data_IF_128614111444
#
_entry.id   IF_128614111444
#
_cell.length_a   1.000
_cell.length_b   1.000
_cell.length_c   1.000
_cell.angle_alpha   90.00
_cell.angle_beta   90.00
_cell.angle_gamma   90.00
#
_symmetry.space_group_name_H-M   'P 1'
#
loop_
_entity.id
_entity.type
_entity.pdbx_description
1 polymer ?
#
# COMPACT_ATOMS: atom_id res chain seq x y z
N UNK A 1 3.80 2.28 -17.67
CA UNK A 1 3.11 2.15 -16.11
C UNK A 1 3.87 0.89 -15.60
N UNK A 2 4.24 0.91 -14.72
CA UNK A 2 5.84 0.03 -14.00
C UNK A 2 4.64 -0.75 -13.46
N UNK A 3 4.71 -1.93 -13.31
CA UNK A 3 4.32 -3.20 -12.70
C UNK A 3 5.11 -3.51 -11.61
N UNK A 4 4.48 -4.22 -10.54
CA UNK A 4 5.32 -5.14 -9.31
C UNK A 4 4.67 -6.20 -9.12
N UNK A 5 5.38 -7.14 -8.92
CA UNK A 5 4.43 -8.93 -8.64
C UNK A 5 4.42 -8.67 -6.95
N UNK A 6 3.12 -8.43 -6.44
CA UNK A 6 3.01 -8.81 -4.88
C UNK A 6 3.23 -10.22 -4.65
N UNK A 7 3.80 -10.78 -3.78
CA UNK A 7 3.86 -12.29 -3.35
C UNK A 7 4.34 -12.71 -1.75
N UNK A 8 4.66 -13.99 -2.01
CA UNK A 8 4.28 -14.80 -0.38
C UNK A 8 4.92 -16.22 -1.34
N UNK A 9 6.11 -16.54 -1.00
CA UNK A 9 6.80 -18.05 -1.52
C UNK A 9 6.21 -18.13 -2.97
N UNK A 10 6.83 -17.18 -3.85
CA UNK A 10 6.73 -17.12 -5.21
C UNK A 10 5.44 -16.92 -5.94
N UNK A 11 4.08 -16.87 -5.13
CA UNK A 11 2.74 -17.42 -5.43
C UNK A 11 2.21 -15.94 -5.09
N UNK A 12 1.21 -15.13 -5.93
CA UNK A 12 1.34 -13.62 -5.95
C UNK A 12 0.34 -13.43 -7.37
N UNK A 13 0.34 -11.71 -7.29
CA UNK A 13 -0.28 -11.06 -8.43
C UNK A 13 0.48 -9.94 -8.89
N UNK A 14 0.45 -9.76 -9.88
CA UNK A 14 0.90 -8.37 -10.56
C UNK A 14 -0.06 -7.09 -10.57
N UNK A 15 0.75 -6.33 -9.76
CA UNK A 15 -0.28 -5.27 -9.79
C UNK A 15 0.69 -3.53 -10.74
N UNK A 16 0.03 -2.87 -10.98
CA UNK A 16 0.16 -1.66 -11.61
C UNK A 16 1.00 -0.47 -10.04
N UNK A 17 2.17 -0.42 -10.24
CA UNK A 17 2.75 0.37 -8.95
C UNK A 17 1.85 1.35 -8.33
N UNK A 18 1.58 2.47 -9.44
CA UNK A 18 -0.06 2.92 -8.24
C UNK A 18 -1.00 2.53 -7.14
N UNK A 19 -1.20 1.16 -7.84
CA UNK A 19 -2.20 0.30 -6.99
C UNK A 19 -1.33 0.26 -5.92
N UNK A 20 0.19 -0.61 -5.91
CA UNK A 20 0.64 -1.16 -4.54
C UNK A 20 1.66 0.39 -4.10
N UNK A 21 1.58 1.26 -4.44
CA UNK A 21 0.86 2.63 -3.46
C UNK A 21 0.40 2.82 -2.32
N UNK A 22 -0.80 2.72 -3.18
CA UNK A 22 -2.25 2.94 -2.63
C UNK A 22 -2.66 2.46 -1.91
N UNK A 23 -2.26 0.43 -1.58
CA UNK A 23 -2.02 -0.25 -0.56
C UNK A 23 -1.19 0.44 0.42
N UNK A 24 -0.05 0.47 0.27
CA UNK A 24 1.12 0.67 1.56
C UNK A 24 0.31 1.70 2.25
N UNK A 25 -0.18 3.20 1.53
CA UNK A 25 -0.45 4.35 1.89
C UNK A 25 -1.63 3.75 2.80
N UNK A 26 -2.97 2.79 2.64
CA UNK A 26 -4.00 2.85 2.63
C UNK A 26 -3.67 2.19 4.59
N UNK A 27 -2.71 1.09 3.95
CA UNK A 27 -2.51 0.23 5.52
C UNK A 27 -1.43 0.91 6.46
N UNK A 28 -0.81 2.10 6.32
CA UNK A 28 -0.18 2.63 7.05
C UNK A 28 -0.94 3.35 7.77
N UNK A 29 -2.12 4.16 7.32
CA UNK A 29 -2.87 4.77 7.72
C UNK A 29 -3.77 4.48 9.14
N UNK A 30 -4.29 2.79 8.22
CA UNK A 30 -5.43 2.30 9.42
C UNK A 30 -4.32 1.78 10.10
N UNK A 31 -2.87 1.45 10.27
CA UNK A 31 -2.21 1.66 11.75
C UNK A 31 -2.42 1.83 12.41
N UNK A 32 -1.70 3.61 11.71
CA UNK A 32 -1.71 4.38 13.02
C UNK A 32 -3.45 5.08 13.42
N UNK A 33 -4.59 4.62 12.74
CA UNK A 33 -6.08 5.02 13.25
C UNK A 33 -5.89 3.60 14.12
N UNK A 34 -5.49 2.28 14.33
CA UNK A 34 -5.69 1.69 15.39
C UNK A 34 -5.13 1.79 16.07
N UNK A 35 -4.06 2.61 16.21
CA UNK A 35 -3.14 2.22 17.25
C UNK A 35 -2.14 1.10 17.58
N UNK A 36 -1.43 0.45 16.11
CA UNK A 36 -0.87 -0.47 15.94
C UNK A 36 0.58 -0.56 16.27
N UNK A 37 0.81 0.73 15.92
CA UNK A 37 2.20 1.01 15.71
C UNK A 37 3.24 1.51 16.72
N UNK A 38 2.29 0.84 18.28
CA UNK A 38 2.89 0.18 19.84
C UNK A 38 3.58 -0.82 19.72
N UNK A 39 2.78 -1.82 18.57
CA UNK A 39 3.88 -3.50 18.46
C UNK A 39 4.94 -3.51 17.45
N UNK A 40 5.85 -3.62 18.09
CA UNK A 40 7.38 -3.47 17.49
C UNK A 40 6.84 -3.81 15.99
N UNK A 41 7.09 -5.52 15.77
CA UNK A 41 7.16 -5.74 14.49
C UNK A 41 5.98 -5.01 13.45
N UNK A 42 5.03 -4.52 13.85
CA UNK A 42 3.91 -3.35 13.30
C UNK A 42 4.55 -2.20 13.06
N UNK A 43 5.36 -1.13 13.55
CA UNK A 43 6.51 -0.55 13.83
C UNK A 43 7.04 -0.50 12.66
N UNK A 44 7.45 -1.11 12.79
CA UNK A 44 8.36 -1.70 11.45
C UNK A 44 7.65 -2.16 10.39
N UNK A 45 6.82 -2.70 10.33
CA UNK A 45 6.44 -3.32 9.08
C UNK A 45 6.05 -1.81 8.32
N UNK A 46 5.24 -0.41 8.86
CA UNK A 46 4.65 0.53 9.02
C UNK A 46 5.92 1.56 7.64
N UNK A 47 6.98 1.15 8.45
CA UNK A 47 8.33 2.42 8.50
C UNK A 47 8.77 1.51 6.89
N UNK A 48 8.64 0.59 6.72
CA UNK A 48 9.14 -0.33 5.66
C UNK A 48 8.14 -0.20 4.55
N UNK A 49 6.56 -0.22 4.93
CA UNK A 49 5.48 -0.11 3.90
C UNK A 49 5.77 1.72 3.49
N UNK A 50 6.29 2.49 4.37
CA UNK A 50 6.41 4.11 4.09
C UNK A 50 7.88 4.09 2.80
N UNK A 51 8.56 3.05 3.26
CA UNK A 51 10.38 3.04 2.58
C UNK A 51 9.86 2.85 1.04
N UNK A 52 9.18 1.68 0.65
CA UNK A 52 8.32 0.99 -0.46
C UNK A 52 7.37 1.94 -1.27
N UNK A 53 6.73 2.73 -0.23
CA UNK A 53 5.64 3.45 -0.87
C UNK A 53 6.59 4.22 -2.00
N UNK A 54 7.91 4.61 -1.89
CA UNK A 54 8.58 5.84 -2.45
C UNK A 54 9.49 4.90 -3.36
N UNK A 55 9.25 6.25 -4.65
CA UNK A 55 10.98 5.71 -5.67
C UNK A 55 12.32 5.93 -5.26
N UNK A 56 12.46 6.03 -3.89
CA UNK A 56 13.91 6.26 -3.83
C UNK A 56 14.42 4.59 -3.65
N UNK A 57 14.03 3.31 -3.31
CA UNK A 57 14.38 1.76 -3.54
C UNK A 57 14.35 1.93 -5.07
N UNK A 58 15.70 1.32 -5.65
CA UNK A 58 15.95 0.86 -7.16
C UNK A 58 15.60 -0.59 -6.89
N UNK A 59 14.41 -1.06 -7.76
CA UNK A 59 13.99 -2.39 -8.17
C UNK A 59 12.32 -2.98 -8.29
N UNK A 60 11.42 -1.57 -7.84
CA UNK A 60 10.12 -1.90 -8.55
C UNK A 60 9.46 -1.68 -6.72
N UNK A 61 8.18 -1.58 -6.19
CA UNK A 61 7.31 -1.62 -4.83
C UNK A 61 6.98 -2.65 -4.39
N UNK A 62 7.88 -3.23 -3.16
CA UNK A 62 7.81 -4.38 -2.73
C UNK A 62 6.81 -4.28 -1.29
N UNK A 63 5.83 -5.61 -1.13
CA UNK A 63 4.97 -5.11 0.08
C UNK A 63 5.64 -6.12 1.30
N UNK A 64 7.30 -6.88 1.38
CA UNK A 64 7.62 -7.11 1.90
C UNK A 64 6.82 -8.18 2.99
N UNK A 65 6.04 -8.78 2.01
CA UNK A 65 4.96 -9.23 2.85
C UNK A 65 5.50 -10.46 3.55
N UNK A 66 6.31 -11.51 3.14
CA UNK A 66 7.10 -12.32 3.47
C UNK A 66 8.32 -12.44 4.77
N UNK A 67 8.59 -10.86 4.96
CA UNK A 67 9.64 -10.93 5.77
C UNK A 67 8.77 -10.77 6.94
N UNK A 68 7.51 -10.01 6.84
CA UNK A 68 6.69 -9.43 7.55
C UNK A 68 5.54 -10.30 8.74
N UNK A 69 5.10 -11.56 7.81
CA UNK A 69 4.01 -11.92 7.95
C UNK A 69 4.26 -13.17 8.25
N UNK A 70 5.37 -13.70 9.21
CA UNK A 70 5.69 -14.61 9.50
C UNK A 70 5.23 -16.08 10.55
N UNK A 71 3.97 -15.57 10.98
CA UNK A 71 2.90 -16.65 11.52
C UNK A 71 1.20 -15.85 11.05
N UNK A 72 0.05 -16.73 11.79
CA UNK A 72 -0.89 -16.91 11.79
C UNK A 72 -1.53 -15.40 12.38
N UNK A 73 -0.59 -15.18 13.19
CA UNK A 73 -1.47 -13.67 13.79
C UNK A 73 -1.15 -12.82 13.60
N UNK A 74 -0.25 -12.38 12.69
CA UNK A 74 0.52 -11.77 12.37
C UNK A 74 -0.15 -10.91 11.28
N UNK A 75 -0.39 -12.30 10.35
CA UNK A 75 -1.47 -12.14 8.98
C UNK A 75 -2.64 -11.69 9.10
N UNK A 76 -3.34 -12.63 10.01
CA UNK A 76 -4.91 -12.10 10.82
C UNK A 76 -4.69 -10.55 11.15
N UNK A 77 -3.86 -10.04 11.72
CA UNK A 77 -4.06 -8.80 11.99
C UNK A 77 -3.51 -7.95 10.93
N UNK A 78 -3.16 -8.04 9.91
CA UNK A 78 -3.00 -7.44 8.82
C UNK A 78 -4.42 -7.58 7.64
N UNK A 79 -5.18 -9.11 7.53
CA UNK A 79 -6.38 -8.87 6.87
C UNK A 79 -7.69 -7.83 8.00
N UNK A 80 -7.70 -7.91 8.97
CA UNK A 80 -7.95 -7.60 9.85
C UNK A 80 -8.14 -5.51 9.62
N UNK A 81 -6.96 -5.24 9.10
CA UNK A 81 -6.41 -3.95 8.70
C UNK A 81 -7.19 -3.40 6.93
N UNK A 82 -6.97 -4.58 6.48
CA UNK A 82 -7.70 -5.10 5.14
C UNK A 82 -8.92 -4.71 5.08
N UNK A 83 -9.46 -5.57 5.56
CA UNK A 83 -10.87 -5.61 6.00
C UNK A 83 -11.42 -4.21 6.75
N UNK A 84 -10.73 -3.86 7.38
CA UNK A 84 -10.89 -1.90 7.62
C UNK A 84 -11.14 -1.37 6.17
N UNK A 85 -9.99 -1.57 5.52
CA UNK A 85 -10.14 -0.31 4.52
C UNK A 85 -10.67 -0.61 3.64
N UNK A 86 -11.36 -2.03 3.17
CA UNK A 86 -12.13 -2.78 1.94
C UNK A 86 -13.45 -1.81 2.55
N UNK A 87 -14.09 -1.79 3.81
CA UNK A 87 -15.16 -1.38 4.10
C UNK A 87 -15.14 0.36 4.31
N UNK A 88 -14.47 1.01 4.19
CA UNK A 88 -13.82 2.44 4.54
C UNK A 88 -13.73 2.81 2.68
N UNK A 89 -13.36 2.49 1.70
CA UNK A 89 -13.52 2.17 0.73
C UNK A 89 -14.76 2.13 0.07
N UNK A 90 -15.59 0.98 0.46
CA UNK A 90 -16.98 0.84 0.17
C UNK A 90 -17.74 2.03 0.48
N UNK A 91 -17.47 2.06 1.73
CA UNK A 91 -18.87 3.01 2.61
C UNK A 91 -18.60 4.37 2.54
N UNK A 92 -17.22 5.13 1.96
CA UNK A 92 -16.95 6.47 1.81
C UNK A 92 -16.04 7.01 0.32
N UNK A 93 -17.22 7.74 -0.01
CA UNK A 93 -16.94 7.99 -1.39
C UNK A 93 -15.53 8.85 -1.70
N UNK A 94 -14.92 9.61 -0.61
CA UNK A 94 -13.71 10.24 -0.77
C UNK A 94 -12.63 9.24 -0.12
N UNK A 95 -12.42 8.45 0.11
CA UNK A 95 -11.72 7.51 1.08
C UNK A 95 -10.30 7.13 -0.51
N UNK A 96 -10.83 6.92 -1.46
CA UNK A 96 -10.06 6.65 -2.60
C UNK A 96 -10.32 7.58 -3.42
N UNK A 97 -9.50 8.55 -3.11
CA UNK A 97 -8.91 9.74 -4.20
C UNK A 97 -7.74 10.70 -4.46
N UNK A 98 -7.94 10.98 -5.19
CA UNK A 98 -6.27 11.49 -5.84
C UNK A 98 -6.09 12.70 -3.77
N UNK A 99 -6.71 13.64 -3.65
CA UNK A 99 -6.41 14.37 -2.54
C UNK A 99 -6.39 13.58 -1.23
N UNK A 100 -6.79 12.37 -0.96
CA UNK A 100 -6.74 11.30 0.28
C UNK A 100 -5.73 10.79 -0.12
N UNK A 101 -5.15 10.07 -1.00
CA UNK A 101 -3.93 9.49 -1.50
C UNK A 101 -2.88 10.07 -1.13
N UNK A 102 -2.73 12.03 -1.97
CA UNK A 102 -1.79 13.03 -1.64
C UNK A 102 -1.50 13.02 -0.02
N UNK A 103 -2.51 13.07 0.69
CA UNK A 103 -2.32 13.28 2.23
C UNK A 103 -1.52 12.10 2.82
N UNK A 104 -2.27 11.11 2.52
CA UNK A 104 -1.71 9.48 2.89
C UNK A 104 -0.14 9.70 2.88
N UNK A 105 0.36 9.89 1.46
CA UNK A 105 1.74 9.81 0.91
C UNK A 105 2.47 11.28 2.00
N UNK A 106 1.60 11.81 2.39
CA UNK A 106 2.57 13.34 2.89
C UNK A 106 3.00 12.61 4.26
N UNK A 107 2.26 11.68 5.04
CA UNK A 107 2.12 10.56 6.09
C UNK A 107 2.95 10.12 6.39
N UNK A 108 3.15 9.37 4.78
CA UNK A 108 4.51 8.56 4.91
C UNK A 108 6.08 8.95 4.79
N UNK A 109 6.24 10.09 3.80
CA UNK A 109 7.64 11.09 3.81
C UNK A 109 7.33 11.91 5.41
N UNK A 110 6.80 11.59 6.25
CA UNK A 110 6.65 12.42 7.50
C UNK A 110 7.28 11.36 8.61
N UNK A 111 7.12 10.18 8.49
CA UNK A 111 7.51 8.84 9.35
C UNK A 111 9.00 8.64 8.48
N UNK A 112 9.08 8.81 7.32
CA UNK A 112 10.79 8.72 6.71
C UNK A 112 11.24 9.62 7.44
N UNK A 113 11.09 10.93 7.29
CA UNK A 113 11.74 12.02 7.86
C UNK A 113 12.44 11.73 9.46
N UNK A 114 10.97 11.02 10.28
CA UNK A 114 11.03 11.25 11.37
C UNK A 114 12.08 9.95 12.18
N UNK A 115 12.33 8.92 11.05
CA UNK A 115 13.03 7.60 11.40
C UNK A 115 14.63 8.00 10.86
N UNK A 116 14.78 9.31 10.15
CA UNK A 116 16.17 9.11 9.34
C UNK A 116 16.42 9.05 8.32
N UNK A 117 15.02 8.13 7.88
CA UNK A 117 15.64 7.43 6.15
C UNK A 117 15.05 8.47 5.13
N UNK A 118 15.09 9.76 5.35
CA UNK A 118 14.73 10.89 4.43
C UNK A 118 14.68 12.16 5.49
N UNK A 119 15.69 13.03 4.46
CA UNK A 119 16.20 14.47 5.42
C UNK A 119 15.86 15.43 3.92
N UNK A 120 14.80 16.43 4.93
CA UNK A 120 14.44 17.33 3.65
C UNK A 120 15.24 18.60 4.47
N UNK A 121 15.63 19.45 3.72
CA UNK A 121 16.59 20.27 4.50
C UNK A 121 15.97 22.05 4.39
N UNK A 122 14.22 21.75 3.89
CA UNK A 122 13.52 22.86 3.74
C UNK A 122 12.01 22.55 3.17
N UNK A 123 10.94 23.30 4.02
CA UNK A 123 9.41 22.76 3.71
C UNK A 123 8.95 22.50 1.75
N UNK A 124 10.38 22.98 1.24
CA UNK A 124 9.73 23.04 -0.17
C UNK A 124 10.32 21.97 -0.40
N UNK A 125 11.31 21.52 -0.39
CA UNK A 125 11.64 20.21 -0.99
C UNK A 125 10.84 18.82 -0.56
N UNK A 126 10.25 19.30 0.48
CA UNK A 126 9.48 17.98 1.41
C UNK A 126 8.37 18.08 0.28
N UNK A 127 7.30 19.54 0.01
CA UNK A 127 6.06 19.51 -1.07
C UNK A 127 6.60 19.03 -2.07
N UNK A 128 7.66 18.98 -2.52
CA UNK A 128 8.12 18.37 -4.07
C UNK A 128 8.16 17.67 -4.11
N UNK A 129 8.83 16.49 -2.80
CA UNK A 129 8.76 15.27 -2.85
C UNK A 129 7.40 14.27 -3.01
N UNK A 130 6.60 15.29 -1.96
CA UNK A 130 5.43 14.61 -1.87
C UNK A 130 4.21 14.66 -2.85
N UNK A 131 4.60 15.83 -4.10
CA UNK A 131 4.02 16.12 -5.51
C UNK A 131 4.31 15.21 -6.70
N UNK A 132 5.83 14.58 -6.48
CA UNK A 132 6.47 14.20 -7.52
C UNK A 132 5.76 12.73 -7.72
N UNK A 133 4.55 12.28 -7.11
CA UNK A 133 3.46 11.25 -7.32
C UNK A 133 2.48 11.88 -8.30
N UNK A 134 2.17 12.75 -7.89
CA UNK A 134 1.13 13.57 -8.65
C UNK A 134 -0.18 13.10 -8.71
N UNK A 135 -0.64 12.70 -7.32
CA UNK A 135 -1.33 11.92 -6.38
C UNK A 135 -2.69 13.76 -6.50
N UNK A 136 -2.03 14.65 -6.22
CA UNK A 136 -2.96 16.23 -5.93
C UNK A 136 -3.82 16.13 -7.59
N UNK A 137 -2.92 15.87 -8.58
CA UNK A 137 -3.54 16.01 -9.81
C UNK A 137 -4.01 14.92 -10.92
N UNK A 138 -4.27 13.72 -9.94
CA UNK A 138 -5.02 12.80 -10.68
C UNK A 138 -6.44 13.05 -9.99
N UNK A 139 -6.67 13.10 -10.88
CA UNK A 139 -8.59 12.99 -11.44
C UNK A 139 -9.21 11.72 -11.56
N UNK A 140 -9.85 11.51 -11.52
CA UNK A 140 -11.09 10.15 -12.01
C UNK A 140 -10.28 9.01 -11.28
N UNK A 141 -9.75 9.06 -10.31
CA UNK A 141 -9.55 8.07 -8.96
C UNK A 141 -10.92 6.91 -8.84
N UNK A 142 -11.91 7.90 -8.52
CA UNK A 142 -13.08 7.47 -7.85
C UNK A 142 -13.63 7.04 -8.97
N UNK A 143 -13.58 7.11 -10.17
CA UNK A 143 -14.29 6.29 -11.13
C UNK A 143 -13.37 5.00 -11.46
N UNK A 144 -12.05 4.55 -10.82
CA UNK A 144 -11.81 2.87 -10.75
C UNK A 144 -11.74 2.28 -9.59
N UNK A 145 -12.31 3.45 -8.14
CA UNK A 145 -12.36 2.66 -7.36
C UNK A 145 -12.71 1.14 -7.45
N UNK A 146 -13.56 0.99 -7.96
CA UNK A 146 -13.31 -0.71 -7.98
C UNK A 146 -12.29 -1.70 -8.38
N UNK A 147 -11.77 -0.68 -8.89
CA UNK A 147 -10.09 -1.23 -9.13
C UNK A 147 -9.09 -1.31 -8.00
N UNK A 148 -9.22 -0.50 -7.13
CA UNK A 148 -8.65 -0.45 -5.72
C UNK A 148 -9.23 -1.50 -4.85
N UNK A 149 -10.42 -1.21 -4.78
CA UNK A 149 -11.10 -2.35 -4.30
C UNK A 149 -10.75 -3.66 -4.75
N UNK A 150 -10.86 -4.28 -5.81
CA UNK A 150 -10.64 -5.71 -6.55
C UNK A 150 -8.69 -5.68 -6.12
N UNK A 151 -8.07 -4.51 -5.76
CA UNK A 151 -6.61 -5.08 -5.80
C UNK A 151 -6.83 -5.59 -4.07
N UNK A 152 -7.43 -4.75 -3.22
CA UNK A 152 -7.27 -5.24 -1.79
C UNK A 152 -7.83 -7.06 -1.47
N UNK A 153 -9.14 -7.03 -2.41
CA UNK A 153 -9.69 -8.18 -2.42
C UNK A 153 -8.10 -9.79 -2.86
N UNK A 154 -7.15 -8.94 -3.90
CA UNK A 154 -6.37 -9.93 -4.16
C UNK A 154 -5.31 -10.46 -3.50
N UNK A 155 -4.49 -9.30 -2.18
CA UNK A 155 -3.98 -9.11 -1.30
C UNK A 155 -4.33 -9.79 -0.28
N UNK A 156 -5.42 -9.44 0.30
CA UNK A 156 -6.41 -10.89 0.76
C UNK A 156 -6.30 -11.84 0.53
N UNK A 157 -6.78 -12.19 -0.67
CA UNK A 157 -6.41 -14.07 -1.10
C UNK A 157 -5.03 -14.04 -0.75
N UNK A 158 -4.23 -13.43 -1.22
CA UNK A 158 -2.64 -14.21 -1.20
C UNK A 158 -2.42 -13.97 -0.13
N UNK A 159 -2.58 -13.35 1.22
CA UNK A 159 -2.22 -13.36 2.45
C UNK A 159 -2.99 -14.61 3.21
N UNK A 160 -4.35 -15.08 2.99
CA UNK A 160 -4.98 -16.11 3.45
C UNK A 160 -4.05 -17.84 2.76
N UNK A 161 -3.32 -17.28 1.80
CA UNK A 161 -3.01 -18.39 1.11
C UNK A 161 -4.20 -18.94 0.37
N UNK A 162 -4.96 -18.61 -0.02
CA UNK A 162 -6.36 -18.60 -1.37
C UNK A 162 -5.81 -18.69 -2.97
N UNK A 163 -4.42 -18.32 -2.82
CA UNK A 163 -4.34 -17.18 -4.35
C UNK A 163 -3.41 -18.90 -4.97
N UNK A 164 -3.53 -19.00 -6.32
CA UNK A 164 -2.29 -20.16 -7.21
C UNK A 164 -1.47 -19.38 -8.01
N UNK A 165 -1.68 -18.56 -8.32
CA UNK A 165 -0.84 -17.77 -9.36
C UNK A 165 0.90 -17.49 -8.93
N UNK A 166 1.41 -17.30 -9.90
CA UNK A 166 2.87 -17.56 -9.98
C UNK A 166 3.24 -15.67 -10.19
N UNK A 167 4.25 -15.42 -10.76
CA UNK A 167 4.58 -14.28 -11.69
C UNK A 167 4.25 -14.89 -13.27
N UNK A 168 4.85 -16.02 -13.60
CA UNK A 168 4.64 -16.32 -15.12
C UNK A 168 2.75 -16.66 -15.29
N UNK A 169 1.95 -16.75 -14.18
CA UNK A 169 0.16 -16.67 -14.43
C UNK A 169 -0.36 -15.75 -15.31
N UNK A 170 -1.07 -16.20 -16.02
CA UNK A 170 -1.78 -14.95 -17.14
C UNK A 170 -2.46 -13.63 -15.82
N UNK A 171 -2.24 -12.59 -16.18
CA UNK A 171 -2.58 -11.32 -15.48
C UNK A 171 -4.20 -11.37 -15.85
N UNK A 172 -5.08 -13.01 -15.66
CA UNK A 172 -6.19 -12.77 -16.16
C UNK A 172 -7.51 -12.71 -14.44
N UNK A 173 -6.34 -12.36 -13.43
CA UNK A 173 -7.68 -12.01 -12.22
C UNK A 173 -7.80 -10.74 -11.71
N UNK A 174 -7.61 -9.88 -13.15
CA UNK A 174 -7.76 -8.37 -12.89
C UNK A 174 -9.39 -8.13 -13.65
N UNK A 175 -9.49 -9.19 -14.45
CA UNK A 175 -11.05 -9.72 -15.10
C UNK A 175 -12.27 -9.52 -14.29
N UNK A 176 -12.27 -8.25 -13.84
CA UNK A 176 -13.43 -8.43 -12.82
C UNK A 176 -14.43 -7.35 -14.29
N UNK A 177 -16.05 -8.03 -14.22
CA UNK A 177 -16.66 -7.13 -14.77
C UNK A 177 -17.61 -6.40 -13.73
#
# INVERSE_FOLDING_TARGET
MASSFIEIKDIGFWARDGFVEAMQLCLIDEIENQNLDKIEWISEFKSELALQSLPLVYGGMSMELEEFLTNDERKSQIIQLIDFIINKIDSTDNYITGNNLHELRKKAMIILSKNGNLEFNNQKEFDKAVNDSRWNEANGIADVKDRYLHSFKLLKLLINGEMKTTASSPENYWNYK
#
